data_IF_707641312028
#
_entry.id   IF_707641312028
#
_cell.length_a   1.000
_cell.length_b   1.000
_cell.length_c   1.000
_cell.angle_alpha   90.00
_cell.angle_beta   90.00
_cell.angle_gamma   90.00
#
_symmetry.space_group_name_H-M   'P 1'
#
loop_
_entity.id
_entity.type
_entity.pdbx_description
1 polymer ?
#
# COMPACT_ATOMS: atom_id res chain seq x y z
N UNK A 1 -0.01 -5.43 1.59
CA UNK A 1 0.41 -4.05 0.70
C UNK A 1 0.31 -2.88 1.25
N UNK A 2 -0.50 -2.67 1.88
CA UNK A 2 -0.50 -1.26 2.35
C UNK A 2 -0.04 -0.41 3.19
N UNK A 3 0.59 -1.54 3.94
CA UNK A 3 1.66 -0.90 5.05
C UNK A 3 2.88 -0.63 4.23
N UNK A 4 3.74 -1.38 3.11
CA UNK A 4 4.66 -0.96 2.58
C UNK A 4 4.64 0.38 1.49
N UNK A 5 2.98 -0.05 0.78
CA UNK A 5 3.04 1.23 -0.02
C UNK A 5 3.29 2.52 1.30
N UNK A 6 2.44 2.60 2.12
CA UNK A 6 2.87 3.58 3.56
C UNK A 6 4.17 4.01 3.60
N UNK A 7 4.85 2.98 3.58
CA UNK A 7 6.34 3.20 4.07
C UNK A 7 7.27 3.82 3.06
N UNK A 8 6.74 3.52 1.35
CA UNK A 8 7.34 3.81 0.63
C UNK A 8 7.26 5.08 0.20
N UNK A 9 5.81 5.50 0.16
CA UNK A 9 5.50 7.08 -0.15
C UNK A 9 6.04 7.88 1.29
N UNK A 10 6.38 7.24 2.09
CA UNK A 10 6.83 8.16 3.62
C UNK A 10 8.25 8.69 3.13
N UNK A 11 8.88 7.30 2.74
CA UNK A 11 10.42 7.37 2.48
C UNK A 11 10.55 8.49 1.42
N UNK A 12 9.79 8.58 0.22
CA UNK A 12 9.81 9.66 -1.01
C UNK A 12 9.44 10.52 -0.83
N UNK A 13 8.84 10.88 0.31
CA UNK A 13 8.46 12.17 0.75
C UNK A 13 9.68 12.62 1.65
N UNK A 14 9.73 11.69 2.43
CA UNK A 14 11.04 12.30 3.17
C UNK A 14 12.99 12.91 2.46
N UNK A 15 12.74 12.00 1.33
CA UNK A 15 13.71 12.32 0.32
C UNK A 15 14.05 13.71 -0.39
N UNK A 16 12.09 14.25 -0.82
CA UNK A 16 11.50 15.36 -1.33
C UNK A 16 12.00 16.26 -0.50
N UNK A 17 11.76 16.47 0.92
CA UNK A 17 12.10 16.84 1.74
C UNK A 17 13.43 17.31 2.53
N UNK A 18 14.40 16.44 1.87
CA UNK A 18 16.13 16.85 2.33
C UNK A 18 16.70 17.17 1.62
N UNK A 19 15.70 17.05 -0.08
CA UNK A 19 16.26 17.61 -1.16
C UNK A 19 15.97 19.28 -1.15
N UNK A 20 14.69 19.01 -0.57
CA UNK A 20 14.35 20.88 -0.29
C UNK A 20 15.10 21.81 0.36
N UNK A 21 15.53 20.93 1.73
CA UNK A 21 16.36 21.56 2.67
C UNK A 21 17.31 21.88 2.42
N UNK A 22 18.14 20.68 1.26
CA UNK A 22 19.57 20.80 1.14
C UNK A 22 19.79 21.67 -0.17
N UNK A 23 18.84 22.06 -0.97
CA UNK A 23 19.04 23.37 -1.76
C UNK A 23 18.43 24.30 -1.35
N UNK A 24 17.56 24.57 -0.23
CA UNK A 24 18.10 26.02 0.45
C UNK A 24 19.13 26.16 1.23
N UNK A 25 19.69 25.49 1.57
CA UNK A 25 20.83 25.46 2.12
C UNK A 25 22.31 25.84 0.97
N UNK A 26 22.19 25.07 -0.20
CA UNK A 26 23.30 25.50 -0.83
C UNK A 26 22.93 26.77 -2.12
N UNK A 27 22.01 27.18 -2.17
CA UNK A 27 21.35 28.50 -3.03
C UNK A 27 20.60 29.13 -1.78
N UNK A 28 21.79 30.35 -2.07
CA UNK A 28 21.54 31.26 -0.95
C UNK A 28 20.18 32.00 -1.25
N UNK A 29 20.11 32.36 -2.52
CA UNK A 29 19.15 33.15 -3.02
C UNK A 29 16.97 32.47 -2.78
N UNK A 30 17.17 31.45 -2.51
CA UNK A 30 15.88 30.90 -2.10
C UNK A 30 15.13 31.46 -1.21
N UNK A 31 13.89 32.23 -1.07
CA UNK A 31 12.71 32.59 -0.20
C UNK A 31 12.32 31.35 0.60
N UNK A 32 12.57 31.51 1.91
CA UNK A 32 12.06 30.29 2.65
C UNK A 32 10.28 30.51 2.52
N UNK A 33 9.51 31.60 2.04
CA UNK A 33 8.27 31.32 1.59
C UNK A 33 8.35 30.11 0.20
N UNK A 34 8.79 30.22 -0.45
CA UNK A 34 9.34 29.18 -1.95
C UNK A 34 8.91 28.08 -1.86
N UNK A 35 10.10 27.73 -0.73
CA UNK A 35 10.70 26.37 -0.10
C UNK A 35 9.37 25.71 0.61
N UNK A 36 8.42 26.31 1.44
CA UNK A 36 7.25 25.97 2.53
C UNK A 36 5.99 25.74 1.34
N UNK A 37 5.72 26.70 0.40
CA UNK A 37 4.76 26.51 -0.27
C UNK A 37 5.01 25.77 -1.55
N UNK A 38 6.31 25.27 -2.24
CA UNK A 38 6.87 24.25 -2.80
C UNK A 38 6.50 22.81 -2.15
N UNK A 39 7.04 22.69 -0.91
CA UNK A 39 6.66 21.38 -0.07
C UNK A 39 5.24 21.22 0.11
N UNK A 40 5.10 21.92 0.63
CA UNK A 40 2.82 21.73 0.85
C UNK A 40 2.46 21.43 -0.10
N UNK A 41 2.35 22.27 -1.23
CA UNK A 41 1.53 22.04 -2.68
C UNK A 41 2.41 20.43 -3.14
N UNK A 42 3.91 20.51 -3.31
CA UNK A 42 4.27 19.33 -4.12
C UNK A 42 3.68 18.12 -3.19
N UNK A 43 4.47 18.14 -2.03
CA UNK A 43 4.31 17.18 -1.42
C UNK A 43 2.58 16.18 -1.21
N UNK A 44 1.80 17.83 -0.75
CA UNK A 44 0.31 17.12 -0.76
C UNK A 44 -0.45 16.74 -1.87
N UNK A 45 0.71 17.27 -3.29
CA UNK A 45 -0.24 17.03 -4.86
C UNK A 45 -0.03 15.26 -4.60
N UNK A 46 1.42 14.96 -5.00
CA UNK A 46 1.72 13.43 -4.94
C UNK A 46 1.17 13.03 -3.85
N UNK A 47 0.98 13.25 -2.80
CA UNK A 47 -0.19 12.09 -1.52
C UNK A 47 -0.92 11.94 -2.11
N UNK A 48 -1.85 13.12 -3.10
CA UNK A 48 -3.31 13.01 -3.05
C UNK A 48 -3.46 12.10 -4.92
N UNK A 49 -2.33 12.19 -5.21
CA UNK A 49 -2.52 11.18 -6.52
C UNK A 49 -2.14 10.14 -6.47
N UNK A 50 -1.20 9.39 -5.49
CA UNK A 50 -1.03 8.05 -5.36
C UNK A 50 -2.01 7.39 -4.48
N UNK A 51 -2.50 8.51 -3.74
CA UNK A 51 -3.58 7.96 -2.66
C UNK A 51 -4.95 7.24 -3.79
N UNK A 52 -4.97 8.31 -4.55
CA UNK A 52 -6.08 8.08 -5.92
C UNK A 52 -5.88 7.02 -6.62
N UNK A 53 -4.68 6.15 -6.93
CA UNK A 53 -3.97 5.18 -7.79
C UNK A 53 -4.33 4.11 -6.88
N UNK A 54 -3.88 4.21 -5.84
CA UNK A 54 -3.90 3.01 -5.09
C UNK A 54 -5.51 3.15 -4.63
N UNK A 55 -6.48 3.77 -4.27
CA UNK A 55 -7.66 3.28 -4.16
C UNK A 55 -7.90 2.55 -5.77
N UNK A 56 -7.93 3.08 -6.56
CA UNK A 56 -8.33 2.56 -7.77
C UNK A 56 -7.92 1.19 -8.20
N UNK A 57 -6.94 0.96 -7.85
CA UNK A 57 -6.18 -0.21 -8.24
C UNK A 57 -7.11 -1.29 -7.14
N UNK A 58 -6.98 -0.92 -5.69
CA UNK A 58 -8.02 -1.82 -4.58
C UNK A 58 -8.94 -2.06 -5.09
N UNK A 59 -9.63 -0.63 -5.70
CA UNK A 59 -11.47 -0.72 -6.05
C UNK A 59 -11.17 -2.40 -7.14
N UNK A 60 -10.29 -2.28 -8.12
CA UNK A 60 -10.81 -3.58 -8.84
C UNK A 60 -10.65 -4.53 -8.63
N UNK A 61 -10.14 -5.11 -7.56
CA UNK A 61 -10.54 -6.37 -6.42
C UNK A 61 -12.10 -6.63 -5.52
N UNK A 62 -12.92 -5.47 -6.10
CA UNK A 62 -14.22 -5.41 -5.37
C UNK A 62 -15.07 -6.72 -5.86
N UNK A 63 -15.02 -6.96 -7.01
CA UNK A 63 -15.92 -8.13 -7.90
C UNK A 63 -15.08 -9.30 -7.01
N UNK A 64 -14.45 -9.59 -7.12
CA UNK A 64 -13.71 -10.83 -6.61
C UNK A 64 -14.26 -11.14 -5.09
N UNK A 65 -14.14 -10.30 -4.31
CA UNK A 65 -14.26 -9.82 -2.69
C UNK A 65 -15.70 -10.37 -2.51
N UNK A 66 -16.76 -9.75 -3.66
CA UNK A 66 -18.06 -9.09 -3.42
C UNK A 66 -18.60 -10.77 -4.13
N UNK A 67 -17.82 -11.72 -4.60
CA UNK A 67 -17.96 -13.21 -5.37
C UNK A 67 -17.76 -14.02 -4.24
N UNK A 68 -16.83 -13.84 -3.47
CA UNK A 68 -16.27 -14.64 -2.37
C UNK A 68 -16.55 -14.66 -1.09
N UNK A 69 -17.27 -13.61 -0.53
CA UNK A 69 -17.95 -13.40 0.85
C UNK A 69 -19.13 -13.83 0.84
N UNK A 70 -19.77 -14.33 -0.22
CA UNK A 70 -21.01 -15.29 0.17
C UNK A 70 -20.24 -16.92 0.49
N UNK A 71 -19.88 -17.27 -0.59
CA UNK A 71 -19.04 -18.68 -0.58
C UNK A 71 -18.78 -18.81 0.65
N UNK A 72 -17.56 -18.14 1.32
CA UNK A 72 -17.39 -18.56 2.61
C UNK A 72 -18.37 -18.18 3.44
N UNK A 73 -19.27 -17.45 3.62
CA UNK A 73 -20.18 -17.53 4.49
C UNK A 73 -20.90 -18.77 4.52
N UNK A 74 -21.42 -19.11 3.31
CA UNK A 74 -22.30 -20.69 2.98
C UNK A 74 -21.34 -21.36 3.30
N UNK A 75 -20.43 -21.28 3.67
CA UNK A 75 -19.30 -22.47 4.44
C UNK A 75 -19.26 -22.31 5.80
N UNK A 76 -19.98 -21.39 6.08
CA UNK A 76 -19.76 -21.17 7.79
C UNK A 76 -19.10 -21.00 7.67
N UNK A 77 -18.30 -19.64 7.79
CA UNK A 77 -16.61 -19.16 8.02
C UNK A 77 -17.76 -17.63 8.70
N UNK A 78 -17.37 -17.08 9.81
CA UNK A 78 -17.48 -16.47 10.55
C UNK A 78 -16.56 -14.81 9.96
N UNK A 79 -17.32 -13.50 10.15
CA UNK A 79 -16.32 -12.54 9.66
C UNK A 79 -15.32 -12.15 8.99
N UNK A 80 -16.34 -13.35 7.55
CA UNK A 80 -15.35 -13.41 6.42
C UNK A 80 -14.58 -11.85 5.64
N UNK A 81 -15.39 -11.05 5.90
CA UNK A 81 -14.51 -9.46 5.32
C UNK A 81 -12.34 -9.30 6.39
N UNK A 82 -12.43 -10.01 7.43
CA UNK A 82 -11.46 -9.92 8.36
C UNK A 82 -10.31 -10.67 8.28
N UNK A 83 -11.02 -12.01 6.94
CA UNK A 83 -9.96 -13.49 7.11
C UNK A 83 -8.88 -12.98 6.54
N UNK A 84 -7.61 -13.57 6.49
CA UNK A 84 -5.95 -13.24 6.22
C UNK A 84 -5.83 -14.71 5.89
N UNK A 85 -6.23 -15.22 4.60
CA UNK A 85 -5.68 -16.62 4.12
C UNK A 85 -4.42 -17.01 3.98
N UNK A 86 -3.75 -15.90 3.61
CA UNK A 86 -2.59 -15.85 3.43
C UNK A 86 -1.57 -15.87 5.00
N UNK A 87 -1.96 -15.36 5.97
CA UNK A 87 -1.54 -15.50 7.08
C UNK A 87 -2.46 -17.06 7.99
N UNK A 88 -2.94 -17.36 7.86
CA UNK A 88 -3.45 -18.27 8.37
C UNK A 88 -3.10 -19.52 7.40
N UNK A 89 -3.21 -19.54 6.35
CA UNK A 89 -2.24 -20.70 5.49
C UNK A 89 -0.97 -21.07 5.83
N UNK A 90 0.01 -19.58 5.78
CA UNK A 90 1.51 -19.72 6.37
C UNK A 90 1.75 -20.26 7.89
N UNK A 91 0.81 -20.20 8.84
CA UNK A 91 0.57 -20.53 10.00
C UNK A 91 0.42 -21.98 10.44
N UNK A 92 -0.69 -22.65 9.40
CA UNK A 92 -0.71 -24.03 9.67
C UNK A 92 0.11 -24.86 8.40
N UNK A 93 0.81 -24.00 8.04
CA UNK A 93 2.09 -24.95 6.91
C UNK A 93 2.63 -25.82 7.78
N UNK A 94 2.78 -27.32 7.18
CA UNK A 94 3.38 -28.66 7.40
C UNK A 94 4.59 -28.45 6.68
N UNK A 95 5.62 -28.98 7.69
CA UNK A 95 6.84 -29.63 6.41
C UNK A 95 6.46 -30.01 5.43
N UNK A 96 5.86 -31.19 5.27
CA UNK A 96 4.87 -31.89 4.08
C UNK A 96 4.64 -30.91 2.92
N UNK A 97 4.40 -29.87 3.19
CA UNK A 97 3.27 -29.20 2.25
C UNK A 97 4.05 -28.56 1.46
N UNK A 98 3.35 -28.34 0.24
CA UNK A 98 4.19 -27.47 -1.20
C UNK A 98 4.50 -26.22 -0.52
N UNK A 99 6.22 -26.08 -1.15
CA UNK A 99 6.26 -24.39 -0.83
C UNK A 99 5.25 -23.47 -1.59
N UNK A 100 4.82 -23.54 -2.86
CA UNK A 100 3.81 -23.04 -2.60
C UNK A 100 2.84 -22.36 -2.05
N UNK A 101 2.03 -23.47 -1.40
CA UNK A 101 1.15 -23.40 -0.73
C UNK A 101 0.97 -22.19 0.27
N UNK A 102 -0.23 -21.32 -0.07
CA UNK A 102 -0.59 -20.56 0.55
C UNK A 102 0.26 -18.58 0.06
N UNK A 103 0.85 -19.10 -1.41
CA UNK A 103 1.22 -17.76 -1.95
C UNK A 103 0.81 -17.89 -3.38
N UNK A 104 0.77 -18.75 -3.79
CA UNK A 104 0.49 -19.12 -5.47
C UNK A 104 -1.16 -19.23 -5.50
N UNK A 105 -1.44 -18.84 -6.55
CA UNK A 105 -2.91 -18.82 -7.54
C UNK A 105 -2.69 -20.31 -7.95
N UNK A 106 -3.27 -20.88 -8.19
CA UNK A 106 -3.91 -22.24 -9.04
C UNK A 106 -3.09 -22.07 -10.34
N UNK A 107 -2.19 -22.85 -10.18
CA UNK A 107 -1.28 -23.07 -11.82
C UNK A 107 -2.01 -24.22 -12.59
N UNK A 108 -2.56 -23.49 -13.94
CA UNK A 108 -2.93 -23.86 -15.05
C UNK A 108 -1.90 -25.05 -15.68
#
# INVERSE_FOLDING_TARGET
MIRISAILIGVVNFLIWAFLLAAYILVKEIEFKAVVIGSLGGGFLMLAILGLISYNIGRRFNPFIDMAEPIFTLLGWKDVKNINLRKITKEKKKPTDPPAMGDSYFRY
#
